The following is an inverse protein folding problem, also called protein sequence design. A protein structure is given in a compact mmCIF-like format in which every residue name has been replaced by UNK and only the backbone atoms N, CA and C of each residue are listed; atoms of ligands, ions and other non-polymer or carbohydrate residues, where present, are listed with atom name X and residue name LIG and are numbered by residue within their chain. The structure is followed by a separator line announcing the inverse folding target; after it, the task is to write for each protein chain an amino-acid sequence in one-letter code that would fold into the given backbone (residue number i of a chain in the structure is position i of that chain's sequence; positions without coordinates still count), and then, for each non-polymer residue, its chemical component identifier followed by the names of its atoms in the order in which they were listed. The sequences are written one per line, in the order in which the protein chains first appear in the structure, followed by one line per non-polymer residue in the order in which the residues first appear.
data_IF_773830599875
#
_entry.id   IF_773830599875
#
_cell.length_a   1.000
_cell.length_b   1.000
_cell.length_c   1.000
_cell.angle_alpha   90.00
_cell.angle_beta   90.00
_cell.angle_gamma   90.00
#
_symmetry.space_group_name_H-M   'P 1'
#
loop_
_entity.id
_entity.type
_entity.pdbx_description
1 polymer ?
#
# COMPACT_ATOMS: atom_id res chain seq x y z
N UNK A 1 26.50 20.47 -21.76
CA UNK A 1 26.95 19.73 -20.82
C UNK A 1 26.38 18.38 -20.56
N UNK A 2 26.63 17.21 -21.34
CA UNK A 2 25.66 16.18 -20.13
C UNK A 2 26.27 15.67 -19.52
N UNK A 3 25.72 15.62 -18.33
CA UNK A 3 26.32 14.38 -16.87
C UNK A 3 25.94 13.06 -17.16
N UNK A 4 26.89 12.21 -17.58
CA UNK A 4 26.56 11.22 -17.88
C UNK A 4 26.82 10.35 -16.25
N UNK A 5 26.14 9.93 -16.10
CA UNK A 5 26.20 9.25 -14.66
C UNK A 5 26.71 7.46 -14.95
N UNK A 6 27.86 7.24 -14.45
CA UNK A 6 28.18 5.53 -14.02
C UNK A 6 26.90 5.26 -13.89
N UNK A 7 25.82 4.53 -14.46
CA UNK A 7 25.31 3.58 -14.11
C UNK A 7 25.91 2.26 -14.10
N UNK A 8 26.39 1.38 -12.93
CA UNK A 8 27.10 0.14 -12.60
C UNK A 8 26.99 -0.87 -13.86
N UNK A 9 28.14 -1.12 -14.56
CA UNK A 9 28.15 -2.24 -15.51
C UNK A 9 27.19 -3.47 -14.83
N UNK A 10 26.74 -3.68 -13.71
CA UNK A 10 26.28 -4.86 -13.12
C UNK A 10 24.57 -4.88 -12.97
N UNK A 11 24.13 -3.49 -12.59
CA UNK A 11 22.97 -3.00 -12.86
C UNK A 11 22.22 -3.84 -14.51
N UNK A 12 22.93 -3.15 -15.26
CA UNK A 12 22.87 -3.65 -16.84
C UNK A 12 22.42 -5.34 -17.43
N UNK A 13 23.28 -5.77 -16.61
CA UNK A 13 23.56 -7.10 -17.15
C UNK A 13 22.55 -8.13 -16.12
N UNK A 14 22.18 -7.37 -15.07
CA UNK A 14 20.45 -7.80 -14.04
C UNK A 14 19.53 -7.49 -14.99
N UNK A 15 19.45 -6.37 -15.26
CA UNK A 15 18.22 -5.75 -16.49
C UNK A 15 18.30 -6.58 -17.72
N UNK A 16 19.58 -7.33 -18.53
CA UNK A 16 19.30 -8.01 -19.80
C UNK A 16 19.06 -9.21 -19.13
N UNK A 17 18.70 -9.94 -18.39
CA UNK A 17 19.24 -11.21 -18.06
C UNK A 17 17.25 -11.97 -17.66
N UNK A 18 16.57 -10.78 -17.13
CA UNK A 18 14.99 -10.49 -17.06
C UNK A 18 14.29 -11.24 -15.70
N UNK A 19 15.90 -10.95 -14.82
CA UNK A 19 15.40 -11.41 -13.31
C UNK A 19 15.47 -10.00 -12.39
N UNK A 20 15.58 -9.24 -13.13
CA UNK A 20 15.31 -7.76 -12.44
C UNK A 20 14.13 -7.25 -13.88
N UNK A 21 13.37 -6.72 -14.15
CA UNK A 21 12.33 -5.85 -15.05
C UNK A 21 13.15 -4.55 -14.39
N UNK A 22 13.50 -3.55 -14.55
CA UNK A 22 13.67 -2.36 -13.89
C UNK A 22 12.63 -1.45 -14.43
N UNK A 23 11.67 -1.41 -13.07
CA UNK A 23 10.53 -0.17 -13.11
C UNK A 23 9.29 -1.03 -13.16
N UNK A 24 8.91 -2.11 -12.82
CA UNK A 24 8.05 -2.96 -12.55
C UNK A 24 8.13 -2.74 -11.04
N UNK A 25 7.22 -1.28 -10.77
CA UNK A 25 6.65 -0.93 -9.72
C UNK A 25 5.90 -2.31 -8.97
N UNK A 26 5.38 -2.61 -7.64
CA UNK A 26 4.78 -3.89 -6.65
C UNK A 26 3.41 -3.36 -7.64
N UNK A 27 3.15 -4.38 -8.14
CA UNK A 27 1.82 -4.19 -8.73
C UNK A 27 0.75 -4.13 -7.07
N UNK A 28 0.10 -2.52 -7.06
CA UNK A 28 0.03 -1.90 -5.93
C UNK A 28 -1.57 -2.52 -5.99
N UNK A 29 -1.75 -3.08 -4.60
CA UNK A 29 -2.89 -3.68 -4.83
C UNK A 29 -4.35 -2.75 -4.90
N UNK A 30 -5.53 -2.81 -6.04
CA UNK A 30 -6.14 -1.90 -6.21
C UNK A 30 -7.11 -1.14 -5.15
N UNK A 31 -7.17 -0.18 -5.51
CA UNK A 31 -7.75 1.11 -4.57
C UNK A 31 -9.39 0.45 -3.88
N UNK A 32 -10.12 -0.41 -4.59
CA UNK A 32 -10.72 -1.03 -3.88
C UNK A 32 -10.87 -2.30 -3.25
N UNK A 33 -9.71 -3.00 -3.62
CA UNK A 33 -9.01 -3.83 -2.99
C UNK A 33 -8.55 -3.05 -1.21
N UNK A 34 -7.63 -1.97 -1.14
CA UNK A 34 -7.40 -1.23 -0.09
C UNK A 34 -8.52 -0.79 0.53
N UNK A 35 -9.29 -0.05 -0.28
CA UNK A 35 -10.58 0.52 0.73
C UNK A 35 -11.37 -0.99 1.52
N UNK A 36 -11.13 -2.35 1.05
CA UNK A 36 -12.05 -3.23 1.34
C UNK A 36 -11.34 -3.60 2.74
N UNK A 37 -9.90 -3.62 2.94
CA UNK A 37 -8.58 -3.94 3.75
C UNK A 37 -9.36 -2.94 4.66
N UNK A 38 -9.20 -1.70 4.68
CA UNK A 38 -9.46 -0.21 5.48
C UNK A 38 -10.80 -0.49 6.22
N UNK A 39 -12.03 -1.31 5.68
CA UNK A 39 -12.78 -1.56 6.45
C UNK A 39 -12.90 -2.17 7.11
N UNK A 40 -12.49 -3.76 6.58
CA UNK A 40 -12.64 -4.58 7.44
C UNK A 40 -11.41 -4.60 8.53
N UNK A 41 -10.60 -4.06 8.82
CA UNK A 41 -9.56 -4.02 9.43
C UNK A 41 -10.06 -2.66 10.78
N UNK A 42 -10.86 -2.05 10.19
CA UNK A 42 -11.48 -0.95 10.93
C UNK A 42 -12.85 -1.87 11.86
N UNK A 43 -13.88 -2.94 11.43
CA UNK A 43 -14.38 -3.61 12.07
C UNK A 43 -14.20 -4.85 13.06
N UNK A 44 -12.85 -5.03 12.66
CA UNK A 44 -12.42 -5.87 13.54
C UNK A 44 -11.68 -5.39 14.43
N UNK A 45 -11.30 -4.08 14.53
CA UNK A 45 -11.31 -3.21 15.54
C UNK A 45 -12.19 -3.19 16.83
N UNK A 46 -13.29 -2.95 16.22
CA UNK A 46 -14.33 -2.82 17.11
C UNK A 46 -15.11 -4.25 17.77
N UNK A 47 -14.65 -5.29 16.89
CA UNK A 47 -14.86 -6.49 17.56
C UNK A 47 -13.68 -6.91 18.93
N UNK A 48 -12.59 -6.25 18.68
CA UNK A 48 -11.61 -6.71 19.43
C UNK A 48 -12.00 -5.53 20.90
N UNK A 49 -12.50 -4.45 20.60
CA UNK A 49 -12.62 -3.36 21.37
C UNK A 49 -13.75 -4.13 22.30
N UNK A 50 -14.96 -4.37 21.78
CA UNK A 50 -16.11 -5.17 22.58
C UNK A 50 -15.37 -6.51 23.36
N UNK A 51 -14.79 -7.36 22.81
CA UNK A 51 -14.06 -8.30 23.57
C UNK A 51 -13.42 -7.76 24.59
N UNK A 52 -12.33 -6.96 24.74
CA UNK A 52 -11.73 -6.68 25.87
C UNK A 52 -12.75 -5.54 26.81
N UNK A 53 -13.99 -5.73 26.66
CA UNK A 53 -14.60 -4.93 27.59
C UNK A 53 -15.60 -5.83 28.58
N UNK A 54 -15.50 -6.90 27.75
CA UNK A 54 -16.07 -8.31 28.32
C UNK A 54 -15.59 -9.20 29.19
N UNK A 55 -13.65 -8.91 28.59
CA UNK A 55 -12.89 -10.11 29.73
C UNK A 55 -12.41 -8.97 31.21
N UNK A 56 -12.38 -10.45 31.78
CA UNK A 56 -11.97 -10.23 33.09
C UNK A 56 -11.08 -10.25 33.34
N UNK A 57 -10.31 -11.46 32.62
CA UNK A 57 -8.95 -11.72 33.05
C UNK A 57 -7.63 -10.47 32.45
N UNK A 58 -6.59 -10.09 33.46
CA UNK A 58 -5.53 -9.34 32.89
C UNK A 58 -5.03 -9.63 31.66
N UNK A 59 -4.39 -11.25 32.05
CA UNK A 59 -3.75 -12.01 30.32
C UNK A 59 -4.59 -11.56 28.95
N UNK A 60 -6.11 -11.96 29.22
CA UNK A 60 -6.89 -11.56 28.20
C UNK A 60 -7.39 -10.14 27.70
N UNK A 61 -7.26 -9.25 28.57
CA UNK A 61 -7.42 -7.65 28.68
C UNK A 61 -5.83 -7.43 27.48
N UNK A 62 -4.64 -7.81 28.12
CA UNK A 62 -3.03 -7.48 27.47
C UNK A 62 -3.25 -8.04 26.22
N UNK A 63 -3.64 -8.96 25.99
CA UNK A 63 -4.27 -9.52 24.60
C UNK A 63 -4.73 -9.58 23.61
N UNK A 64 -6.47 -8.73 24.16
CA UNK A 64 -7.57 -7.96 22.81
C UNK A 64 -6.67 -6.74 23.45
N UNK A 65 -6.07 -5.48 23.73
CA UNK A 65 -5.24 -4.73 23.93
C UNK A 65 -4.08 -4.57 22.67
N UNK A 66 -3.59 -5.94 23.21
CA UNK A 66 -2.15 -5.76 21.74
C UNK A 66 -2.92 -5.96 20.30
N UNK A 67 -4.14 -6.77 20.01
CA UNK A 67 -4.80 -7.17 18.77
C UNK A 67 -5.75 -6.08 18.22
N UNK A 68 -5.91 -5.00 19.16
CA UNK A 68 -6.91 -3.45 18.92
C UNK A 68 -5.71 -2.32 18.34
N UNK A 69 -4.47 -2.55 19.19
CA UNK A 69 -3.14 -2.04 18.69
C UNK A 69 -2.55 -2.21 17.11
N UNK A 70 -2.50 -3.54 17.29
CA UNK A 70 -2.42 -3.66 15.48
C UNK A 70 -3.43 -3.65 14.79
N UNK A 71 -4.68 -4.17 14.99
CA UNK A 71 -5.63 -3.54 14.14
C UNK A 71 -5.80 -2.29 13.48
N UNK A 72 -5.62 -0.87 14.55
CA UNK A 72 -4.98 0.21 14.09
C UNK A 72 -4.19 0.31 13.80
N UNK A 73 -2.74 -0.38 13.17
CA UNK A 73 -1.79 0.08 12.77
C UNK A 73 -1.90 -0.38 11.06
N UNK A 74 -2.82 -1.75 11.07
CA UNK A 74 -2.91 -1.76 9.84
C UNK A 74 -3.74 -1.24 8.96
N UNK A 75 -4.88 -0.68 9.92
CA UNK A 75 -6.47 0.23 9.40
C UNK A 75 -5.16 1.51 8.73
N UNK A 76 -4.43 1.97 9.66
CA UNK A 76 -3.04 3.21 9.17
C UNK A 76 -2.85 3.03 7.79
N UNK A 77 -1.80 1.91 7.79
CA UNK A 77 -1.07 1.59 6.70
C UNK A 77 -1.98 1.60 5.32
N UNK A 78 -2.85 0.56 5.47
CA UNK A 78 -3.82 0.70 4.47
C UNK A 78 -5.00 1.51 3.77
N UNK A 79 -4.54 2.61 4.81
CA UNK A 79 -4.92 4.12 4.29
C UNK A 79 -4.27 4.78 3.65
N UNK A 80 -2.97 4.95 3.88
CA UNK A 80 -1.75 5.50 3.52
C UNK A 80 -1.48 4.82 2.21
N UNK A 81 -1.89 3.68 1.82
CA UNK A 81 -1.20 2.56 0.48
C UNK A 81 -2.33 3.41 0.04
N UNK A 82 -4.01 3.47 0.18
CA UNK A 82 -4.75 3.64 -0.40
C UNK A 82 -4.94 5.52 -0.86
N UNK A 83 -4.36 6.13 -0.02
CA UNK A 83 -3.93 8.16 -0.33
C UNK A 83 -3.24 7.74 -1.68
N UNK A 84 -1.76 6.54 -1.37
CA UNK A 84 -0.57 6.38 -2.46
C UNK A 84 -1.02 5.95 -3.69
N UNK A 85 -2.48 4.98 -3.65
CA UNK A 85 -3.23 4.73 -4.84
C UNK A 85 -3.89 5.74 -5.63
N UNK A 86 -4.71 6.50 -4.80
CA UNK A 86 -5.11 7.43 -5.51
C UNK A 86 -4.80 8.34 -6.26
N UNK A 87 -3.53 9.22 -5.60
CA UNK A 87 -2.43 10.32 -6.02
C UNK A 87 -1.52 9.51 -7.26
N UNK A 88 -1.91 8.21 -7.31
CA UNK A 88 -1.48 7.79 -8.55
C UNK A 88 -2.51 7.61 -10.05
N UNK A 89 -3.36 7.77 -9.41
CA UNK A 89 -4.39 7.47 -10.76
C UNK A 89 -5.00 8.89 -10.97
N UNK A 90 -4.70 10.08 -10.30
CA UNK A 90 -4.91 11.25 -10.56
C UNK A 90 -4.07 11.75 -11.76
N UNK A 91 -2.46 11.40 -11.20
CA UNK A 91 -1.21 11.57 -11.91
C UNK A 91 -1.46 11.22 -13.53
N UNK A 92 -1.84 9.68 -13.35
CA UNK A 92 -2.18 8.82 -14.69
C UNK A 92 -3.29 9.27 -15.65
N UNK A 93 -3.94 9.99 -15.24
CA UNK A 93 -5.30 10.74 -15.95
C UNK A 93 -4.84 12.16 -16.45
N UNK A 94 -3.21 12.95 -15.68
CA UNK A 94 -3.00 14.05 -17.02
C UNK A 94 -2.13 13.60 -17.88
N UNK A 95 -1.68 12.29 -18.02
CA UNK A 95 -0.44 12.28 -19.20
C UNK A 95 -1.34 11.40 -20.47
N UNK A 96 -2.66 10.88 -20.21
CA UNK A 96 -3.76 10.11 -20.86
C UNK A 96 -4.17 11.09 -22.00
N UNK A 97 -4.30 12.64 -22.08
CA UNK A 97 -4.80 13.44 -22.66
C UNK A 97 -3.81 14.26 -23.69
N UNK A 98 -3.06 13.65 -24.29
CA UNK A 98 -1.86 14.20 -25.55
C UNK A 98 -2.21 13.25 -27.35
N UNK A 99 -3.30 12.13 -26.90
CA UNK A 99 -3.63 11.92 -28.38
C UNK A 99 -4.82 11.61 -28.85
N UNK A 100 -5.60 12.87 -28.87
CA UNK A 100 -6.12 13.41 -30.40
C UNK A 100 -5.44 14.15 -31.42
N UNK A 101 -5.33 12.90 -32.40
CA UNK A 101 -5.07 14.02 -33.51
C UNK A 101 -6.03 14.90 -34.33
N UNK A 102 -5.93 15.61 -33.76
CA UNK A 102 -6.87 17.47 -34.60
C UNK A 102 -7.02 17.01 -35.90
N UNK A 103 -8.14 16.48 -36.84
CA UNK A 103 -7.84 16.50 -38.51
C UNK A 103 -8.25 17.98 -38.63
#
# INVERSE_FOLDING_TARGET
MTRGGRRNSWLRMTDSMGLTEPGKKPEMPGPRLLLFQVVLWFAMTLVWIGMLTQTQGEDAQVLYGALVALSLVLTVANFVLLRRARKRTDNSGADGQADKPTR
#
